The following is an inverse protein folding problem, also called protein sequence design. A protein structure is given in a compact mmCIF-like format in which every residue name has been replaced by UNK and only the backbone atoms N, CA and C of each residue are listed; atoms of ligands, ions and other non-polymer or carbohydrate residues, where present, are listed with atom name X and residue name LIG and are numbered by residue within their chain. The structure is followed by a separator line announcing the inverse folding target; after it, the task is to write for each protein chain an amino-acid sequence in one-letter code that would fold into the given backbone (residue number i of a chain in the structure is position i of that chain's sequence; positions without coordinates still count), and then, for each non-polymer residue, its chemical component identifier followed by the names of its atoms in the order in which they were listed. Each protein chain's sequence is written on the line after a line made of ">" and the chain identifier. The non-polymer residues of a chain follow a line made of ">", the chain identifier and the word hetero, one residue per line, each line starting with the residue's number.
data_IF_166086671614
#
_entry.id   IF_166086671614
#
_cell.length_a   1.000
_cell.length_b   1.000
_cell.length_c   1.000
_cell.angle_alpha   90.00
_cell.angle_beta   90.00
_cell.angle_gamma   90.00
#
_symmetry.space_group_name_H-M   'P 1'
#
loop_
_entity.id
_entity.type
_entity.pdbx_description
1 polymer ?
#
# COMPACT_ATOMS: atom_id res chain seq x y z
N UNK A 1 35.03 -7.72 -5.93
CA UNK A 1 34.05 -6.90 -6.23
C UNK A 1 32.84 -7.15 -5.18
N UNK A 2 32.16 -6.14 -4.86
CA UNK A 2 30.58 -6.95 -3.87
C UNK A 2 28.97 -6.25 -4.58
N UNK A 3 28.29 -6.47 -4.85
CA UNK A 3 27.29 -5.89 -5.48
C UNK A 3 26.04 -5.81 -4.02
N UNK A 4 25.61 -4.95 -3.82
CA UNK A 4 24.44 -5.20 -2.93
C UNK A 4 23.22 -4.07 -3.54
N UNK A 5 22.08 -5.15 -3.84
CA UNK A 5 20.82 -5.20 -3.85
C UNK A 5 19.91 -5.58 -3.10
N UNK A 6 19.05 -3.98 -2.96
CA UNK A 6 18.01 -3.33 -1.99
C UNK A 6 17.88 -2.16 -1.38
N UNK A 7 16.87 -2.16 -0.83
CA UNK A 7 16.70 -0.74 -0.20
C UNK A 7 17.54 -0.13 0.62
N UNK A 8 16.84 1.15 1.14
CA UNK A 8 17.57 1.33 2.76
C UNK A 8 18.44 1.17 3.56
N UNK A 9 18.16 -0.02 4.06
CA UNK A 9 18.69 -1.18 4.79
C UNK A 9 19.65 -1.45 4.57
N UNK A 10 19.66 -2.18 3.37
CA UNK A 10 20.99 -2.92 2.65
C UNK A 10 21.83 -1.71 1.71
N UNK A 11 21.71 -0.39 1.95
CA UNK A 11 22.61 0.33 1.17
C UNK A 11 22.90 0.85 2.39
N UNK A 12 22.90 1.49 3.05
CA UNK A 12 23.14 1.30 4.87
C UNK A 12 24.62 0.33 5.12
N UNK A 13 23.64 -0.65 5.07
CA UNK A 13 25.10 -1.69 4.99
C UNK A 13 26.07 -2.11 4.25
N UNK A 14 25.67 -1.49 2.80
CA UNK A 14 27.03 -1.34 1.43
C UNK A 14 28.04 -0.49 2.09
N UNK A 15 27.01 0.41 3.00
CA UNK A 15 28.26 1.76 3.50
C UNK A 15 28.77 1.38 4.76
N UNK A 16 28.53 -0.02 5.33
CA UNK A 16 29.47 -0.14 6.53
C UNK A 16 30.77 -1.56 5.92
N UNK A 17 29.82 -2.06 4.84
CA UNK A 17 31.00 -2.81 4.23
C UNK A 17 32.13 -1.78 3.28
N UNK A 18 31.98 -0.90 2.68
CA UNK A 18 32.41 -0.20 2.31
C UNK A 18 33.82 0.77 2.86
N UNK A 19 33.35 1.27 4.14
CA UNK A 19 34.04 1.48 5.54
C UNK A 19 34.85 0.27 5.77
N UNK A 20 34.59 -0.37 5.90
CA UNK A 20 35.50 -1.54 6.84
C UNK A 20 36.20 -2.27 5.13
N UNK A 21 36.09 -2.21 4.52
CA UNK A 21 36.70 -2.53 2.98
C UNK A 21 38.18 -1.53 2.94
N UNK A 22 37.98 -0.04 3.28
CA UNK A 22 38.40 0.47 3.12
C UNK A 22 39.87 0.68 4.55
N UNK A 23 38.89 0.61 5.20
CA UNK A 23 40.03 0.58 6.45
C UNK A 23 41.06 -0.59 6.49
N UNK A 24 40.93 -2.08 6.39
CA UNK A 24 41.54 -2.86 5.77
C UNK A 24 42.35 -3.05 4.82
N UNK A 25 42.47 -1.98 3.58
CA UNK A 25 43.47 -1.67 2.43
C UNK A 25 43.05 -2.73 1.34
N UNK A 26 41.64 -3.25 1.74
CA UNK A 26 41.01 -4.49 0.63
C UNK A 26 41.19 -3.80 -0.86
N UNK A 27 41.46 -4.80 -1.84
CA UNK A 27 40.83 -4.19 -3.45
C UNK A 27 39.94 -4.19 -3.63
N UNK A 28 38.77 -3.95 -3.24
CA UNK A 28 37.26 -4.44 -3.26
C UNK A 28 36.38 -3.13 -3.31
N UNK A 29 36.11 -3.45 -4.81
CA UNK A 29 35.33 -2.19 -5.38
C UNK A 29 33.35 -3.00 -4.17
N UNK A 30 32.66 -2.04 -3.72
CA UNK A 30 31.68 -2.25 -3.02
C UNK A 30 30.60 -1.23 -4.06
N UNK A 31 29.21 -1.78 -4.65
CA UNK A 31 28.52 -1.41 -5.24
C UNK A 31 26.95 -1.45 -5.55
N UNK A 32 26.06 -0.59 -4.90
CA UNK A 32 25.20 -0.45 -4.36
C UNK A 32 24.20 -0.47 -5.63
N UNK A 33 23.08 -1.10 -5.63
CA UNK A 33 22.08 -1.69 -6.48
C UNK A 33 20.83 -0.62 -5.96
N UNK A 34 20.12 0.29 -6.04
CA UNK A 34 18.90 0.31 -5.03
C UNK A 34 17.85 -0.07 -5.62
N UNK A 35 16.92 -0.73 -4.82
CA UNK A 35 15.83 -1.49 -5.25
C UNK A 35 14.61 -1.42 -3.89
N UNK A 36 13.62 -0.73 -4.51
CA UNK A 36 12.17 -0.56 -4.01
C UNK A 36 11.27 -0.62 -4.67
N UNK A 37 10.55 -1.39 -4.75
CA UNK A 37 8.69 -1.55 -5.67
C UNK A 37 8.27 0.13 -5.17
N UNK A 38 8.89 0.65 -4.27
CA UNK A 38 7.63 2.17 -3.95
C UNK A 38 7.72 3.38 -4.87
N UNK A 39 9.39 3.00 -5.87
CA UNK A 39 9.16 3.92 -6.37
C UNK A 39 9.65 5.61 -5.49
N UNK A 40 10.09 5.28 -4.77
CA UNK A 40 11.08 6.33 -3.57
C UNK A 40 12.39 6.74 -3.69
N UNK A 41 13.25 6.30 -4.33
CA UNK A 41 14.51 6.86 -4.82
C UNK A 41 14.53 8.51 -5.32
N UNK A 42 15.08 9.07 -4.34
CA UNK A 42 15.58 10.51 -5.07
C UNK A 42 16.30 9.98 -6.20
N UNK A 43 16.57 11.10 -6.95
CA UNK A 43 17.38 10.99 -8.24
C UNK A 43 17.35 10.21 -9.34
N UNK A 44 16.61 8.98 -9.53
CA UNK A 44 15.79 8.06 -10.79
C UNK A 44 13.83 8.04 -10.66
N UNK A 45 14.11 8.53 -12.15
CA UNK A 45 12.47 8.92 -11.79
C UNK A 45 11.55 7.40 -11.99
N UNK A 46 12.28 6.50 -11.63
CA UNK A 46 11.68 4.82 -12.20
C UNK A 46 12.92 3.99 -11.03
N UNK A 47 12.02 2.76 -10.24
CA UNK A 47 13.47 1.69 -10.11
C UNK A 47 12.62 0.64 -10.27
N UNK A 48 13.47 -0.60 -10.09
CA UNK A 48 13.45 -1.53 -10.79
C UNK A 48 11.98 -2.69 -10.29
N UNK A 49 11.27 -3.07 -10.75
CA UNK A 49 10.21 -3.91 -10.06
C UNK A 49 9.13 -3.46 -10.14
N UNK A 50 9.00 -1.51 -10.13
CA UNK A 50 7.32 -0.74 -10.31
C UNK A 50 6.52 -0.96 -11.19
N UNK A 51 7.01 -1.19 -12.45
CA UNK A 51 6.39 -1.58 -13.56
C UNK A 51 5.28 -3.05 -13.38
N UNK A 52 6.01 -4.22 -12.52
CA UNK A 52 5.89 -5.46 -12.80
C UNK A 52 4.84 -4.95 -11.46
N UNK A 53 4.85 -3.96 -10.05
CA UNK A 53 3.91 -3.85 -9.06
C UNK A 53 2.48 -3.40 -9.63
N UNK A 54 3.24 -2.46 -10.56
CA UNK A 54 1.57 -1.64 -10.90
C UNK A 54 0.77 -2.75 -11.84
N UNK A 55 1.25 -3.44 -12.32
CA UNK A 55 0.41 -4.59 -13.30
C UNK A 55 0.46 -5.35 -12.17
N UNK A 56 0.44 -6.11 -11.13
CA UNK A 56 -0.17 -6.49 -10.04
C UNK A 56 -1.11 -6.45 -9.40
N UNK A 57 -0.72 -5.03 -8.91
CA UNK A 57 -1.83 -4.11 -8.21
C UNK A 57 -2.89 -4.17 -9.52
N UNK A 58 -3.03 -4.10 -11.02
CA UNK A 58 -4.24 -4.00 -11.63
C UNK A 58 -4.66 -5.22 -11.41
N UNK A 59 -4.53 -6.13 -11.45
CA UNK A 59 -4.75 -7.47 -11.47
C UNK A 59 -5.60 -7.97 -10.36
N UNK A 60 -5.11 -7.14 -9.63
CA UNK A 60 -5.92 -7.37 -8.14
C UNK A 60 -7.22 -6.84 -7.85
N UNK A 61 -6.71 -5.21 -8.32
CA UNK A 61 -8.04 -4.44 -8.68
C UNK A 61 -8.99 -4.63 -9.42
N UNK A 62 -9.11 -5.67 -10.34
CA UNK A 62 -9.65 -6.40 -11.68
C UNK A 62 -10.49 -7.20 -10.61
N UNK A 63 -10.11 -7.82 -10.16
CA UNK A 63 -10.54 -8.85 -9.08
C UNK A 63 -11.41 -8.61 -8.35
N UNK A 64 -11.04 -7.27 -7.39
CA UNK A 64 -11.66 -6.80 -6.10
C UNK A 64 -13.10 -6.40 -7.40
N UNK A 65 -13.05 -5.57 -8.23
CA UNK A 65 -14.20 -4.91 -9.13
C UNK A 65 -15.30 -5.99 -9.46
N UNK A 66 -14.44 -7.13 -10.09
CA UNK A 66 -15.59 -8.56 -10.37
C UNK A 66 -16.24 -8.55 -9.30
N UNK A 67 -15.70 -9.02 -8.26
CA UNK A 67 -16.07 -9.21 -6.74
C UNK A 67 -17.18 -8.41 -5.92
N UNK A 68 -16.66 -6.91 -5.75
CA UNK A 68 -17.73 -5.90 -5.93
C UNK A 68 -19.09 -5.75 -6.69
N UNK A 69 -18.52 -5.65 -7.89
CA UNK A 69 -19.83 -5.64 -8.95
C UNK A 69 -20.93 -7.21 -9.15
N UNK A 70 -20.30 -8.25 -8.23
CA UNK A 70 -21.23 -9.59 -8.30
C UNK A 70 -22.48 -9.56 -7.23
N UNK A 71 -21.94 -8.20 -5.85
CA UNK A 71 -22.88 -8.06 -4.84
C UNK A 71 -23.81 -6.98 -4.79
N UNK A 72 -24.59 -6.92 -4.34
CA UNK A 72 -25.72 -5.86 -4.35
C UNK A 72 -24.93 -4.99 -2.74
N UNK A 73 -24.92 -3.74 -2.58
CA UNK A 73 -23.69 -2.53 -2.08
C UNK A 73 -22.58 -3.64 -1.70
N UNK A 74 -22.07 -4.40 -2.94
CA UNK A 74 -20.60 -4.36 -2.87
C UNK A 74 -19.42 -3.59 -2.85
N UNK A 75 -18.47 -4.34 -2.32
CA UNK A 75 -17.55 -3.13 -1.80
C UNK A 75 -15.99 -3.98 -1.73
N UNK A 76 -14.85 -3.96 -2.88
CA UNK A 76 -14.21 -4.38 -2.90
C UNK A 76 -12.79 -3.23 -2.59
N UNK A 77 -12.69 -4.15 -1.39
CA UNK A 77 -11.12 -3.09 -0.24
C UNK A 77 -9.80 -3.97 -1.23
N UNK A 78 -8.95 -3.46 -1.71
CA UNK A 78 -7.45 -3.61 -2.36
C UNK A 78 -7.11 -3.06 -1.58
N UNK A 79 -5.66 -3.38 -0.51
CA UNK A 79 -4.46 -3.05 0.18
C UNK A 79 -2.99 -3.18 -0.81
N UNK A 80 -2.66 -2.02 -1.15
CA UNK A 80 -1.31 -2.23 -2.03
C UNK A 80 -0.03 -1.70 -1.25
N UNK A 81 1.35 -2.12 -1.52
CA UNK A 81 2.23 -1.30 -0.95
C UNK A 81 2.60 0.31 -1.14
N UNK A 82 3.17 0.72 -0.24
CA UNK A 82 3.51 1.94 -0.24
C UNK A 82 3.46 2.75 0.96
N UNK A 83 4.77 2.18 1.79
CA UNK A 83 5.08 2.34 3.22
C UNK A 83 5.13 4.43 3.21
N UNK A 84 5.46 4.63 2.56
CA UNK A 84 5.91 6.18 2.52
C UNK A 84 5.46 7.28 1.85
N UNK A 85 4.77 6.27 0.21
CA UNK A 85 4.77 7.50 -0.89
C UNK A 85 3.77 6.18 -1.31
N UNK A 86 2.52 6.87 -2.24
CA UNK A 86 1.06 6.01 -3.32
C UNK A 86 1.21 5.53 -4.05
N UNK A 87 2.52 5.71 -4.78
CA UNK A 87 2.82 5.78 -6.30
C UNK A 87 2.17 4.47 -6.95
N UNK A 88 2.47 2.93 -6.18
CA UNK A 88 1.87 1.94 -6.61
C UNK A 88 0.04 1.92 -6.52
N UNK A 89 -0.14 2.61 -5.97
CA UNK A 89 -1.59 2.81 -5.65
C UNK A 89 -2.22 4.07 -6.39
N UNK A 90 -1.38 5.46 -6.78
CA UNK A 90 -1.95 6.17 -7.48
C UNK A 90 -2.11 5.30 -9.02
N UNK A 91 -0.66 5.36 -9.30
CA UNK A 91 -0.11 4.41 -10.74
C UNK A 91 -1.43 3.25 -11.48
N UNK A 92 -1.78 2.54 -10.54
CA UNK A 92 -2.64 1.36 -10.19
C UNK A 92 -4.12 1.63 -10.79
N UNK A 93 -4.43 2.71 -9.81
CA UNK A 93 -5.66 3.57 -9.82
C UNK A 93 -5.74 4.44 -11.22
N UNK A 94 -4.84 4.98 -11.73
CA UNK A 94 -4.95 5.68 -13.03
C UNK A 94 -4.85 4.85 -14.22
N UNK A 95 -4.43 3.73 -14.02
CA UNK A 95 -3.93 2.08 -15.02
C UNK A 95 -5.59 1.75 -14.82
N UNK A 96 -6.28 1.95 -14.10
CA UNK A 96 -7.52 1.22 -13.92
C UNK A 96 -9.18 2.24 -13.70
N UNK A 97 -9.81 2.10 -14.11
CA UNK A 97 -11.23 2.43 -14.50
C UNK A 97 -11.85 2.22 -13.63
N UNK A 98 -11.71 0.99 -13.07
CA UNK A 98 -12.97 0.57 -12.05
C UNK A 98 -12.81 0.96 -10.45
N UNK A 99 -11.84 1.85 -10.32
CA UNK A 99 -11.44 2.30 -9.01
C UNK A 99 -12.13 3.96 -8.51
N UNK A 100 -12.77 3.67 -7.49
CA UNK A 100 -13.61 4.86 -7.11
C UNK A 100 -13.22 5.90 -6.09
N UNK A 101 -12.44 4.85 -5.05
CA UNK A 101 -11.07 5.67 -3.95
C UNK A 101 -10.13 5.25 -3.95
N UNK A 102 -9.00 6.07 -4.05
CA UNK A 102 -7.61 5.85 -4.10
C UNK A 102 -6.99 6.70 -2.60
N UNK A 103 -6.47 5.70 -1.61
CA UNK A 103 -6.31 5.79 -0.58
C UNK A 103 -4.96 6.13 -0.22
N UNK A 104 -4.17 7.25 -0.33
CA UNK A 104 -2.32 7.46 -0.20
C UNK A 104 -2.08 8.08 0.93
N UNK A 105 -0.70 7.79 1.73
CA UNK A 105 0.13 8.34 2.60
C UNK A 105 -0.03 10.10 2.50
N UNK A 106 -0.02 10.67 1.31
CA UNK A 106 0.09 12.10 1.03
C UNK A 106 -0.67 12.72 0.63
N UNK A 107 -2.07 12.34 1.14
CA UNK A 107 -3.73 13.14 1.00
C UNK A 107 -4.35 12.05 2.52
N UNK A 108 -4.37 13.07 3.82
CA UNK A 108 -4.93 12.99 4.61
C UNK A 108 -6.52 12.81 4.04
N UNK A 109 -6.69 12.20 4.84
CA UNK A 109 -8.42 11.72 5.09
C UNK A 109 -9.62 11.24 6.32
N UNK A 110 -9.93 11.26 6.36
CA UNK A 110 -10.96 10.89 7.59
C UNK A 110 -12.21 10.29 7.55
N UNK A 111 -12.70 9.93 8.30
CA UNK A 111 -14.21 8.95 7.99
C UNK A 111 -15.24 9.49 8.75
N UNK A 112 -15.30 10.27 9.27
CA UNK A 112 -16.65 10.89 9.99
C UNK A 112 -16.88 12.23 9.39
N UNK A 113 -17.65 13.06 9.20
CA UNK A 113 -18.27 14.59 8.72
C UNK A 113 -18.89 14.57 7.30
N UNK A 114 -18.53 15.69 6.88
CA UNK A 114 -19.16 16.22 5.45
C UNK A 114 -17.83 15.87 4.62
N UNK A 115 -17.46 15.14 3.27
CA UNK A 115 -16.91 15.08 2.89
C UNK A 115 -15.70 13.61 2.95
N UNK A 116 -16.45 12.68 4.66
CA UNK A 116 -15.57 11.77 4.85
C UNK A 116 -15.92 10.65 4.07
N UNK A 117 -14.84 9.44 4.43
CA UNK A 117 -14.91 8.56 3.71
C UNK A 117 -16.25 7.95 3.36
N UNK A 118 -17.08 7.49 4.84
CA UNK A 118 -18.43 6.87 4.77
C UNK A 118 -19.53 7.62 4.07
N UNK A 119 -19.57 9.08 3.91
CA UNK A 119 -20.72 9.65 3.20
C UNK A 119 -20.07 9.64 1.76
N UNK A 120 -19.00 8.84 1.61
CA UNK A 120 -18.34 9.06 -0.32
C UNK A 120 -18.79 7.45 -0.22
N UNK A 121 -18.45 6.92 0.34
CA UNK A 121 -19.36 4.94 0.41
C UNK A 121 -20.57 4.77 -0.19
N UNK A 122 -21.60 5.38 1.31
CA UNK A 122 -22.94 5.56 0.89
C UNK A 122 -23.53 6.55 -0.79
N UNK A 123 -22.70 7.05 -0.86
CA UNK A 123 -22.98 8.25 -2.28
C UNK A 123 -22.82 6.96 -3.56
N UNK A 124 -21.22 6.31 -2.97
CA UNK A 124 -21.35 5.40 -4.35
C UNK A 124 -21.90 4.38 -4.27
N UNK A 125 -22.54 3.42 -3.46
CA UNK A 125 -23.30 2.55 -3.19
C UNK A 125 -24.63 2.92 -4.04
N UNK A 126 -24.96 3.72 -3.46
CA UNK A 126 -26.51 4.75 -4.06
C UNK A 126 -26.90 4.88 -5.25
N UNK A 127 -25.41 5.05 -5.71
CA UNK A 127 -25.56 5.03 -7.58
C UNK A 127 -25.36 4.23 -8.13
N UNK A 128 -24.08 3.44 -8.19
CA UNK A 128 -23.88 2.36 -8.65
C UNK A 128 -24.20 1.10 -8.12
N UNK A 129 -24.19 0.65 -7.60
CA UNK A 129 -24.74 -0.77 -6.47
C UNK A 129 -23.19 -1.57 -5.54
N UNK A 130 -21.95 -0.65 -6.38
CA UNK A 130 -21.12 -1.23 -5.93
C UNK A 130 -19.98 -0.17 -5.93
N UNK A 131 -18.87 -0.56 -5.35
CA UNK A 131 -17.53 0.41 -4.90
C UNK A 131 -16.15 -0.69 -4.92
N UNK A 132 -15.16 0.33 -5.39
CA UNK A 132 -13.86 -0.24 -5.07
C UNK A 132 -13.08 0.71 -4.72
N UNK A 133 -12.23 0.38 -3.87
CA UNK A 133 -11.75 1.11 -2.81
C UNK A 133 -9.99 0.58 -2.71
N UNK A 134 -9.00 1.00 -3.17
CA UNK A 134 -7.63 0.82 -3.15
C UNK A 134 -6.87 1.75 -2.11
N UNK A 135 -5.99 1.15 -1.23
CA UNK A 135 -5.68 1.91 -0.22
C UNK A 135 -3.95 1.64 -0.27
N UNK A 136 -3.47 2.30 0.12
CA UNK A 136 -1.76 2.34 0.28
C UNK A 136 -1.29 1.94 1.38
N UNK A 137 -0.75 0.71 2.06
CA UNK A 137 -0.68 0.57 3.25
C UNK A 137 -0.06 1.42 4.44
N UNK A 138 0.75 2.43 3.69
CA UNK A 138 1.35 3.73 4.73
C UNK A 138 -0.22 4.67 5.11
N UNK A 139 -1.55 4.74 4.17
CA UNK A 139 -2.27 5.58 4.12
C UNK A 139 -2.88 5.78 5.67
N UNK A 140 -3.45 7.00 6.37
CA UNK A 140 -4.29 6.51 7.20
C UNK A 140 -3.43 6.34 8.66
N UNK A 141 -2.42 6.05 8.56
CA UNK A 141 -1.61 5.32 9.99
C UNK A 141 -1.87 6.26 10.76
N UNK A 142 -2.22 7.52 10.81
CA UNK A 142 -2.24 8.80 12.47
C UNK A 142 -3.47 8.32 13.01
N UNK A 143 -4.83 8.25 11.61
CA UNK A 143 -6.05 7.39 12.45
C UNK A 143 -5.67 6.35 13.23
N UNK A 144 -5.14 5.20 12.26
CA UNK A 144 -5.26 3.88 13.35
C UNK A 144 -4.24 4.38 14.72
N UNK A 145 -3.05 4.93 14.31
CA UNK A 145 -2.44 5.09 15.97
C UNK A 145 -3.28 5.79 17.22
N UNK A 146 -3.85 7.07 16.71
CA UNK A 146 -5.11 7.60 17.85
C UNK A 146 -6.36 6.19 18.38
N UNK A 147 -6.12 5.46 17.76
CA UNK A 147 -7.67 4.18 17.98
C UNK A 147 -7.13 3.44 18.58
N UNK A 148 -5.27 2.88 18.27
CA UNK A 148 -4.56 1.79 18.94
C UNK A 148 -3.26 2.22 19.85
N UNK A 149 -2.89 1.74 20.41
CA UNK A 149 -2.18 1.88 21.93
C UNK A 149 -0.94 1.70 21.60
N UNK A 150 -0.44 0.93 20.39
CA UNK A 150 0.48 0.29 20.73
C UNK A 150 1.73 0.48 19.46
N UNK A 151 2.81 0.70 18.48
CA UNK A 151 3.22 0.36 17.50
C UNK A 151 4.64 0.00 18.21
N UNK A 152 4.95 -1.59 17.80
CA UNK A 152 6.63 -1.95 17.76
C UNK A 152 7.26 -1.53 16.51
N UNK A 153 8.62 -1.98 16.47
CA UNK A 153 9.48 -1.50 15.23
C UNK A 153 9.96 -2.84 15.19
N UNK A 154 10.12 -3.25 13.88
CA UNK A 154 10.83 -4.15 13.53
C UNK A 154 12.36 -4.36 13.73
N UNK A 155 13.08 -5.20 12.62
CA UNK A 155 14.38 -5.82 13.03
C UNK A 155 15.31 -4.61 12.53
N UNK A 156 14.66 -4.09 11.90
CA UNK A 156 15.83 -2.90 10.99
C UNK A 156 15.51 -1.44 11.43
N UNK A 157 14.53 -1.44 12.71
CA UNK A 157 14.12 0.11 13.28
C UNK A 157 12.99 0.54 12.69
N UNK A 158 11.87 0.01 11.90
CA UNK A 158 11.22 0.84 11.68
C UNK A 158 10.37 0.66 12.04
N UNK A 159 8.88 1.45 12.07
CA UNK A 159 7.79 1.71 12.79
C UNK A 159 6.78 0.43 11.99
N UNK A 160 6.80 -0.78 12.93
CA UNK A 160 5.30 -1.36 12.08
C UNK A 160 4.16 -0.57 11.79
N UNK A 161 4.21 -0.65 10.48
CA UNK A 161 3.02 -0.23 10.12
C UNK A 161 1.31 -1.52 10.38
N UNK A 162 0.33 -0.69 10.75
CA UNK A 162 -0.88 -1.23 11.10
C UNK A 162 -1.66 -1.59 9.87
N UNK A 163 -2.42 -2.31 9.91
CA UNK A 163 -3.16 -2.96 9.09
C UNK A 163 -4.01 -2.34 8.70
N UNK A 164 -3.79 -1.15 7.80
CA UNK A 164 -5.39 -0.18 7.51
C UNK A 164 -6.02 -1.38 6.93
N UNK A 165 -5.87 -2.05 6.20
CA UNK A 165 -6.78 -2.74 5.13
C UNK A 165 -7.94 -3.51 5.84
N UNK A 166 -7.26 -4.25 7.14
CA UNK A 166 -7.98 -4.51 8.04
C UNK A 166 -9.02 -3.83 8.98
N UNK A 167 -8.15 -2.73 9.80
CA UNK A 167 -9.12 -1.84 10.24
C UNK A 167 -9.77 -0.73 9.08
N UNK A 168 -10.09 -0.57 7.99
CA UNK A 168 -11.18 0.15 7.51
C UNK A 168 -11.93 -0.58 7.12
N UNK A 169 -11.88 -2.12 6.59
CA UNK A 169 -12.59 -3.02 6.57
C UNK A 169 -13.70 -3.01 7.72
N UNK A 170 -12.99 -3.38 9.03
CA UNK A 170 -13.94 -3.37 9.90
C UNK A 170 -14.70 -1.74 10.41
N UNK A 171 -13.93 -0.55 9.98
CA UNK A 171 -15.33 0.58 10.27
C UNK A 171 -16.05 0.63 9.57
N UNK A 172 -15.62 0.55 8.15
CA UNK A 172 -17.05 0.34 7.37
C UNK A 172 -17.78 -0.52 7.91
N UNK A 173 -17.46 -1.86 7.93
CA UNK A 173 -18.42 -2.66 8.26
C UNK A 173 -19.32 -2.21 9.65
N UNK A 174 -18.59 -1.55 10.31
CA UNK A 174 -19.50 -0.73 11.83
C UNK A 174 -20.30 -0.15 11.55
N UNK A 175 -19.55 1.04 10.50
CA UNK A 175 -20.16 1.78 10.47
C UNK A 175 -21.87 1.61 9.15
N UNK A 176 -21.83 0.84 8.17
CA UNK A 176 -23.09 0.53 7.91
C UNK A 176 -24.03 -0.40 8.78
N UNK A 177 -23.40 -1.30 9.75
CA UNK A 177 -24.44 -1.64 10.65
C UNK A 177 -25.01 -1.37 11.97
N UNK A 178 -24.29 0.32 11.83
CA UNK A 178 -25.08 1.44 13.19
C UNK A 178 -26.32 1.70 11.95
N UNK A 179 -26.21 1.96 11.01
CA UNK A 179 -26.66 2.85 9.82
C UNK A 179 -27.75 1.71 8.88
N UNK A 180 -27.84 0.13 10.05
CA UNK A 180 -28.98 -1.05 8.81
C UNK A 180 -28.84 -0.67 7.86
N UNK A 181 -27.99 -0.81 7.06
CA UNK A 181 -27.77 -0.93 5.66
C UNK A 181 -26.82 -2.60 5.75
N UNK A 182 -27.47 -2.89 4.82
CA UNK A 182 -26.40 -4.55 4.82
C UNK A 182 -25.45 -4.25 3.46
N UNK A 183 -23.81 -4.65 3.64
CA UNK A 183 -23.21 -4.64 2.67
C UNK A 183 -22.28 -5.65 2.49
N UNK A 184 -21.77 -6.09 1.41
CA UNK A 184 -20.81 -6.86 1.19
C UNK A 184 -19.42 -6.48 1.01
N UNK A 185 -18.65 -6.37 1.89
CA UNK A 185 -17.00 -6.30 1.58
C UNK A 185 -16.06 -7.19 1.52
N UNK A 186 -15.32 -7.01 0.75
CA UNK A 186 -13.78 -8.25 0.39
C UNK A 186 -12.45 -7.48 0.19
N UNK A 187 -12.19 -7.73 0.96
CA UNK A 187 -10.97 -7.80 1.53
C UNK A 187 -9.56 -8.44 0.66
N UNK A 188 -8.99 -7.25 -0.08
CA UNK A 188 -7.73 -7.93 -1.02
C UNK A 188 -6.53 -7.65 -0.26
N UNK A 189 -5.57 -8.17 0.49
CA UNK A 189 -4.12 -7.89 0.88
C UNK A 189 -3.09 -7.91 0.39
N UNK A 190 -2.23 -6.83 0.30
CA UNK A 190 -0.72 -6.91 -0.40
C UNK A 190 0.08 -8.36 -0.80
N UNK A 191 0.07 -9.07 0.07
CA UNK A 191 0.15 -10.27 0.18
C UNK A 191 0.05 -11.59 -1.41
N UNK A 192 -1.33 -10.55 -1.89
CA UNK A 192 -2.06 -11.73 -2.55
C UNK A 192 -1.04 -11.17 -3.90
N UNK A 193 -0.63 -9.90 -3.66
CA UNK A 193 -0.13 -9.26 -5.06
C UNK A 193 1.30 -9.44 -5.06
N UNK A 194 2.08 -9.11 -3.86
CA UNK A 194 3.40 -9.19 -3.99
C UNK A 194 3.97 -10.73 -4.09
N UNK A 195 3.40 -11.67 -4.27
CA UNK A 195 3.61 -13.21 -4.39
C UNK A 195 3.97 -13.64 -5.59
N UNK A 196 3.09 -12.06 -6.63
CA UNK A 196 3.57 -13.11 -8.29
C UNK A 196 4.89 -12.03 -8.39
N UNK A 197 5.26 -10.77 -7.97
CA UNK A 197 5.93 -9.78 -8.70
C UNK A 197 7.52 -10.59 -7.64
N UNK A 198 7.55 -11.21 -7.14
CA UNK A 198 9.03 -11.46 -6.37
C UNK A 198 9.48 -12.63 -6.57
N UNK A 199 9.01 -13.41 -7.20
CA UNK A 199 8.96 -15.06 -8.20
C UNK A 199 10.50 -14.84 -9.37
N UNK A 200 11.23 -13.61 -8.96
CA UNK A 200 12.56 -13.42 -10.26
C UNK A 200 13.81 -13.81 -9.11
#
# INVERSE_FOLDING_TARGET
>A
QVYVIGGDGSQRGAGVIFEEVRKRGLKVAVAGIPKTIDNDIPVIDKSFGFDSAVEEAQRAINAAHVEAGSADNGIGLVKLMGRYSGFIAHYATLASRDVDCCLIPESPFYLEGEGGLFKYIEKRLKENGHMVIVVAEGAGQKLIAENMKEMGQDASGNALLLDVGLWLSQKINEHFKKNKTTINLKYIGQWSVVSLTFSV
#
